data_IF_319194526080
#
_entry.id   IF_319194526080
#
_cell.length_a   1.000
_cell.length_b   1.000
_cell.length_c   1.000
_cell.angle_alpha   90.00
_cell.angle_beta   90.00
_cell.angle_gamma   90.00
#
_symmetry.space_group_name_H-M   'P 1'
#
loop_
_entity.id
_entity.type
_entity.pdbx_description
1 polymer ?
#
# COMPACT_ATOMS: atom_id res chain seq x y z
N UNK A 1 -25.48 -27.20 -4.30
CA UNK A 1 -24.36 -26.40 -3.01
C UNK A 1 -23.12 -27.47 -3.61
N UNK A 2 -21.89 -26.66 -3.45
CA UNK A 2 -20.57 -26.77 -3.82
C UNK A 2 -20.21 -27.51 -3.26
N UNK A 3 -19.61 -28.98 -3.67
CA UNK A 3 -18.63 -29.72 -2.71
C UNK A 3 -16.97 -29.30 -2.48
N UNK A 4 -16.62 -29.42 -1.18
CA UNK A 4 -15.77 -29.19 -0.96
C UNK A 4 -14.25 -29.15 -2.02
N UNK A 5 -14.75 -30.02 -3.10
CA UNK A 5 -13.82 -30.17 -3.84
C UNK A 5 -13.69 -29.04 -4.65
N UNK A 6 -14.81 -28.54 -5.42
CA UNK A 6 -14.87 -27.64 -5.83
C UNK A 6 -14.49 -26.03 -5.50
N UNK A 7 -14.24 -25.97 -3.96
CA UNK A 7 -13.85 -24.54 -3.68
C UNK A 7 -11.99 -25.30 -3.60
N UNK A 8 -11.49 -26.36 -3.11
CA UNK A 8 -10.29 -27.02 -3.29
C UNK A 8 -9.72 -26.55 -4.55
N UNK A 9 -10.41 -27.09 -5.77
CA UNK A 9 -10.07 -26.68 -7.05
C UNK A 9 -9.75 -25.58 -7.68
N UNK A 10 -10.78 -24.63 -7.35
CA UNK A 10 -10.72 -23.41 -7.67
C UNK A 10 -9.96 -22.32 -6.94
N UNK A 11 -9.04 -23.12 -5.94
CA UNK A 11 -8.29 -22.44 -6.06
C UNK A 11 -8.14 -21.08 -4.43
N UNK A 12 -7.30 -20.25 -3.80
CA UNK A 12 -7.51 -19.32 -3.02
C UNK A 12 -6.92 -18.05 -3.33
N UNK A 13 -7.00 -17.43 -3.04
CA UNK A 13 -6.13 -15.93 -3.37
C UNK A 13 -5.66 -15.06 -1.69
N UNK A 14 -4.41 -15.20 -1.57
CA UNK A 14 -3.47 -14.95 0.01
C UNK A 14 -3.58 -13.40 -0.55
N UNK A 15 -3.67 -12.17 0.14
CA UNK A 15 -3.53 -10.66 0.67
C UNK A 15 -2.73 -10.60 1.64
N UNK A 16 -1.86 -9.87 1.51
CA UNK A 16 -1.69 -8.58 2.71
C UNK A 16 -2.09 -7.84 3.32
N UNK A 17 -2.86 -8.17 4.74
CA UNK A 17 -3.73 -7.06 5.87
C UNK A 17 -2.83 -5.98 5.43
N UNK A 18 -2.16 -5.76 5.62
CA UNK A 18 -1.47 -4.26 5.28
C UNK A 18 -2.15 -3.29 4.12
N UNK A 19 -1.83 -4.26 3.29
CA UNK A 19 -2.46 -3.61 1.43
C UNK A 19 -3.67 -3.18 2.21
N UNK A 20 -4.66 -4.14 2.20
CA UNK A 20 -5.95 -4.66 2.51
C UNK A 20 -6.56 -3.57 3.33
N UNK A 21 -5.70 -3.26 4.73
CA UNK A 21 -6.02 -1.83 5.41
C UNK A 21 -6.09 -0.54 4.61
N UNK A 22 -4.61 -0.34 4.25
CA UNK A 22 -4.62 0.39 3.65
C UNK A 22 -4.29 1.47 2.39
N UNK A 23 -5.20 0.66 1.24
CA UNK A 23 -5.04 0.78 -0.11
C UNK A 23 -5.81 2.39 -0.47
N UNK A 24 -6.93 2.41 0.76
CA UNK A 24 -7.05 3.83 0.38
C UNK A 24 -6.88 5.40 0.52
N UNK A 25 -5.22 4.75 1.81
CA UNK A 25 -4.74 5.32 2.05
C UNK A 25 -3.83 5.94 0.64
N UNK A 26 -3.37 4.85 0.04
CA UNK A 26 -2.53 4.93 -0.97
C UNK A 26 -2.92 5.59 -2.46
N UNK A 27 -4.25 6.06 -2.43
CA UNK A 27 -5.16 6.54 -3.45
C UNK A 27 -5.35 5.77 -4.14
N UNK A 28 -6.21 4.48 -3.95
CA UNK A 28 -6.85 3.31 -4.66
C UNK A 28 -8.64 3.60 -4.25
N UNK A 29 -9.32 3.40 -5.21
CA UNK A 29 -10.52 3.33 -5.15
C UNK A 29 -10.94 1.82 -4.75
N UNK A 30 -12.19 1.34 -4.03
CA UNK A 30 -12.39 0.19 -4.24
C UNK A 30 -12.72 -0.74 -5.24
N UNK A 31 -12.83 -0.25 -6.50
CA UNK A 31 -13.17 -0.68 -7.63
C UNK A 31 -11.53 -0.93 -8.39
N UNK A 32 -10.76 0.22 -8.10
CA UNK A 32 -8.99 0.04 -8.44
C UNK A 32 -8.85 -1.34 -8.21
N UNK A 33 -8.44 -0.75 -6.36
CA UNK A 33 -8.21 -1.98 -5.62
C UNK A 33 -8.47 -3.79 -6.06
N UNK A 34 -10.18 -3.53 -6.43
CA UNK A 34 -10.92 -5.30 -6.32
C UNK A 34 -10.06 -5.66 -7.94
N UNK A 35 -9.44 -4.71 -8.70
CA UNK A 35 -9.07 -4.88 -9.97
C UNK A 35 -8.14 -5.14 -9.74
N UNK A 36 -6.85 -4.84 -9.32
CA UNK A 36 -6.01 -5.18 -8.62
C UNK A 36 -5.95 -6.93 -7.94
N UNK A 37 -6.85 -6.79 -7.30
CA UNK A 37 -6.70 -7.81 -6.66
C UNK A 37 -7.29 -9.35 -7.48
N UNK A 38 -8.31 -8.99 -8.22
CA UNK A 38 -8.33 -10.01 -9.80
C UNK A 38 -6.93 -10.30 -10.34
N UNK A 39 -5.74 -9.25 -10.77
CA UNK A 39 -4.96 -9.35 -11.31
C UNK A 39 -4.04 -10.20 -10.21
N UNK A 40 -3.71 -10.13 -9.19
CA UNK A 40 -2.97 -10.61 -8.05
C UNK A 40 -3.64 -12.32 -7.83
N UNK A 41 -4.75 -12.36 -7.64
CA UNK A 41 -5.04 -13.82 -7.66
C UNK A 41 -4.89 -14.49 -9.18
N UNK A 42 -4.81 -13.92 -10.46
CA UNK A 42 -4.51 -14.68 -11.56
C UNK A 42 -2.82 -15.00 -11.09
N UNK A 43 -2.01 -13.90 -10.66
CA UNK A 43 -0.31 -13.71 -10.55
C UNK A 43 -0.13 -14.75 -9.60
N UNK A 44 -0.62 -15.36 -8.50
CA UNK A 44 -1.06 -16.58 -7.52
C UNK A 44 -0.79 -17.66 -8.05
N UNK A 45 -2.14 -17.83 -9.25
CA UNK A 45 -2.71 -18.74 -9.86
C UNK A 45 -1.56 -19.69 -10.84
N UNK A 46 -0.67 -18.72 -11.16
CA UNK A 46 0.73 -18.55 -12.05
C UNK A 46 0.37 -18.01 -13.74
N UNK A 47 -0.64 -17.19 -13.72
CA UNK A 47 -1.35 -16.48 -14.83
C UNK A 47 -0.55 -15.09 -14.31
N UNK A 48 0.13 -14.62 -15.03
CA UNK A 48 0.93 -13.30 -15.19
C UNK A 48 0.63 -12.14 -16.40
N UNK A 49 -0.71 -12.83 -17.48
CA UNK A 49 -1.10 -12.03 -17.90
C UNK A 49 -2.94 -12.43 -18.59
N UNK A 50 -3.41 -12.23 -17.35
CA UNK A 50 -4.75 -12.62 -17.53
C UNK A 50 -5.63 -12.00 -18.67
N UNK A 51 -6.61 -12.68 -19.19
CA UNK A 51 -7.77 -12.33 -20.14
C UNK A 51 -8.46 -11.58 -19.31
N UNK A 52 -8.85 -9.75 -19.94
CA UNK A 52 -9.57 -9.06 -18.98
C UNK A 52 -11.17 -9.42 -19.10
N UNK A 53 -11.43 -9.79 -20.38
CA UNK A 53 -12.90 -10.01 -20.68
C UNK A 53 -13.31 -10.82 -19.38
N UNK A 54 -12.21 -12.03 -19.01
CA UNK A 54 -13.11 -13.10 -17.65
C UNK A 54 -12.68 -12.17 -16.13
N UNK A 55 -12.12 -11.29 -16.07
CA UNK A 55 -12.01 -10.23 -15.07
C UNK A 55 -12.97 -9.45 -15.42
N UNK A 56 -13.23 -8.62 -16.35
CA UNK A 56 -14.79 -7.98 -16.09
C UNK A 56 -16.07 -8.94 -15.95
N UNK A 57 -16.23 -10.10 -16.21
CA UNK A 57 -17.25 -10.96 -16.08
C UNK A 57 -17.57 -11.16 -14.24
N UNK A 58 -15.45 -11.80 -13.99
CA UNK A 58 -15.71 -11.82 -12.39
C UNK A 58 -16.38 -10.27 -11.66
N UNK A 59 -16.09 -9.24 -12.18
CA UNK A 59 -16.41 -7.94 -11.45
C UNK A 59 -17.60 -7.54 -11.48
N UNK A 60 -18.59 -8.07 -12.32
CA UNK A 60 -20.09 -7.49 -13.02
C UNK A 60 -19.70 -6.53 -13.95
N UNK A 61 -18.53 -6.40 -14.57
CA UNK A 61 -18.03 -5.01 -15.84
C UNK A 61 -17.99 -5.68 -16.96
N UNK A 62 -17.99 -4.52 -17.87
CA UNK A 62 -17.60 -4.62 -19.12
C UNK A 62 -16.02 -4.50 -19.34
N UNK A 63 -15.86 -4.84 -20.34
CA UNK A 63 -14.36 -4.97 -20.63
C UNK A 63 -13.67 -3.55 -20.61
N UNK A 64 -14.57 -2.76 -21.44
CA UNK A 64 -14.23 -1.20 -21.93
C UNK A 64 -13.75 -0.76 -20.56
N UNK A 65 -14.68 -1.07 -19.58
CA UNK A 65 -14.46 -0.27 -18.17
C UNK A 65 -12.97 -0.77 -17.47
N UNK A 66 -12.78 -2.15 -17.83
CA UNK A 66 -12.01 -2.90 -17.37
C UNK A 66 -10.52 -1.99 -17.68
N UNK A 67 -10.47 -1.94 -19.19
CA UNK A 67 -8.93 -1.50 -19.43
C UNK A 67 -9.31 -0.16 -19.01
N UNK A 68 -10.07 0.78 -18.81
CA UNK A 68 -10.17 2.36 -18.24
C UNK A 68 -9.30 2.17 -17.06
N UNK A 69 -9.26 1.25 -16.31
CA UNK A 69 -9.61 1.22 -14.40
C UNK A 69 -8.13 0.82 -14.83
N UNK A 70 -7.58 -0.35 -15.63
CA UNK A 70 -6.28 -0.83 -15.30
C UNK A 70 -5.13 0.15 -16.03
N UNK A 71 -5.80 1.04 -16.73
CA UNK A 71 -4.95 2.25 -17.82
C UNK A 71 -4.43 3.53 -16.15
N UNK A 72 -5.32 3.17 -15.52
CA UNK A 72 -5.97 4.12 -14.22
C UNK A 72 -4.47 3.37 -13.09
N UNK A 73 -4.78 2.53 -13.13
CA UNK A 73 -3.77 1.66 -12.31
C UNK A 73 -2.30 1.83 -12.73
N UNK A 74 -1.84 1.88 -14.15
CA UNK A 74 -0.99 1.45 -14.37
C UNK A 74 -0.55 3.10 -14.86
N UNK A 75 -1.46 4.14 -14.75
CA UNK A 75 -1.11 5.92 -14.58
C UNK A 75 -0.26 6.17 -13.12
N UNK A 76 -1.41 5.67 -12.04
CA UNK A 76 -0.97 5.95 -10.61
C UNK A 76 0.06 5.16 -10.25
N UNK A 77 1.16 3.90 -11.11
CA UNK A 77 1.85 3.39 -10.52
C UNK A 77 1.81 2.00 -9.57
N UNK A 78 0.34 1.20 -9.87
CA UNK A 78 0.37 0.19 -9.18
C UNK A 78 0.33 -0.73 -9.83
N UNK A 79 0.53 -0.55 -10.99
CA UNK A 79 0.79 -1.65 -12.16
C UNK A 79 1.42 -1.23 -13.07
N UNK A 80 2.29 -2.27 -13.19
CA UNK A 80 3.75 -1.88 -14.49
C UNK A 80 2.96 -3.17 -15.52
N UNK A 81 2.86 -2.58 -17.06
CA UNK A 81 3.01 -3.80 -17.79
C UNK A 81 4.68 -4.05 -18.67
N UNK A 82 4.95 -5.03 -18.31
CA UNK A 82 6.57 -5.52 -18.55
C UNK A 82 6.45 -6.55 -19.68
N UNK A 83 7.70 -6.55 -20.27
CA UNK A 83 7.62 -7.15 -21.73
C UNK A 83 9.07 -8.28 -21.06
N UNK A 84 9.09 -9.60 -21.16
CA UNK A 84 10.11 -10.44 -21.33
C UNK A 84 10.43 -11.48 -22.48
N UNK A 85 11.82 -11.69 -22.51
CA UNK A 85 12.14 -12.09 -23.66
C UNK A 85 12.06 -13.72 -22.69
N UNK A 86 12.12 -14.70 -23.45
CA UNK A 86 11.95 -16.55 -23.19
C UNK A 86 13.28 -16.99 -23.39
N UNK A 87 13.55 -18.12 -23.23
CA UNK A 87 15.07 -18.63 -23.38
C UNK A 87 14.83 -18.58 -25.28
N UNK A 88 14.22 -18.33 -25.79
CA UNK A 88 13.62 -18.70 -27.14
C UNK A 88 13.57 -17.85 -28.35
N UNK A 89 13.70 -16.30 -27.34
CA UNK A 89 13.58 -15.19 -27.64
C UNK A 89 12.47 -14.44 -28.24
N UNK A 90 11.03 -15.53 -27.87
CA UNK A 90 9.75 -14.57 -27.86
C UNK A 90 9.64 -13.57 -26.69
N UNK A 91 8.89 -12.84 -27.20
CA UNK A 91 7.93 -11.81 -26.25
C UNK A 91 6.82 -12.39 -25.40
N UNK A 92 6.89 -12.31 -23.81
CA UNK A 92 5.81 -12.60 -23.26
C UNK A 92 5.39 -11.40 -22.30
N UNK A 93 4.66 -10.65 -22.72
CA UNK A 93 3.70 -9.66 -21.80
C UNK A 93 3.34 -9.88 -20.42
N UNK A 94 3.47 -9.49 -19.17
CA UNK A 94 2.97 -9.37 -18.05
C UNK A 94 2.61 -8.65 -17.02
N UNK A 95 1.72 -8.25 -16.24
CA UNK A 95 1.58 -7.43 -15.25
C UNK A 95 2.73 -7.66 -13.81
N UNK A 96 3.14 -6.47 -13.88
CA UNK A 96 4.34 -6.46 -12.54
C UNK A 96 3.09 -6.07 -11.43
N UNK A 97 2.78 -6.35 -10.19
CA UNK A 97 1.83 -5.94 -9.32
C UNK A 97 3.16 -5.59 -8.20
N UNK A 98 4.55 -6.02 -8.32
CA UNK A 98 5.27 -4.94 -7.03
C UNK A 98 5.20 -4.12 -6.63
N UNK A 99 4.94 -2.64 -8.04
CA UNK A 99 4.57 -1.21 -7.48
C UNK A 99 3.88 -1.22 -6.35
N UNK A 100 3.00 -1.87 -6.15
CA UNK A 100 1.74 -1.46 -5.31
C UNK A 100 2.44 -1.79 -3.51
N UNK A 101 2.89 -2.69 -3.42
CA UNK A 101 3.75 -3.47 -2.37
C UNK A 101 5.13 -2.10 -1.94
N UNK A 102 5.74 -1.63 -2.58
CA UNK A 102 6.75 -0.68 -3.01
C UNK A 102 6.18 0.64 -2.36
N UNK A 103 4.99 1.32 -3.13
CA UNK A 103 3.99 2.54 -2.68
C UNK A 103 3.71 1.94 -0.91
N UNK A 104 3.28 0.89 -0.32
CA UNK A 104 2.71 -0.18 0.79
C UNK A 104 4.50 0.30 1.68
N UNK A 105 5.55 0.13 1.06
CA UNK A 105 6.87 -0.05 2.25
C UNK A 105 6.82 1.79 2.34
N UNK A 106 6.39 2.50 1.39
CA UNK A 106 6.93 4.14 1.37
C UNK A 106 5.74 4.84 2.75
N UNK A 107 4.76 4.02 2.29
CA UNK A 107 3.67 4.64 3.24
C UNK A 107 3.92 4.32 5.24
N UNK A 108 4.26 2.77 4.82
CA UNK A 108 5.08 2.47 5.90
C UNK A 108 5.72 3.15 6.75
N UNK A 109 6.95 3.30 5.85
CA UNK A 109 7.80 4.06 6.55
C UNK A 109 7.83 5.82 7.12
N UNK A 110 6.82 6.07 5.89
CA UNK A 110 5.90 7.92 6.55
C UNK A 110 5.65 7.86 7.90
N UNK A 111 4.32 6.85 7.87
CA UNK A 111 4.02 6.35 9.27
C UNK A 111 5.04 6.46 10.61
N UNK A 112 5.65 5.63 10.41
CA UNK A 112 6.41 5.24 11.32
C UNK A 112 7.85 6.41 11.65
N UNK A 113 7.90 7.17 10.64
CA UNK A 113 8.59 8.23 11.00
C UNK A 113 7.80 9.52 11.74
N UNK A 114 6.62 9.69 11.56
CA UNK A 114 5.78 10.88 11.76
C UNK A 114 4.93 10.60 13.54
N UNK A 115 5.29 9.01 13.91
CA UNK A 115 4.81 8.65 15.03
C UNK A 115 5.75 8.61 15.66
N UNK A 116 7.21 8.82 15.44
CA UNK A 116 8.40 8.70 15.70
C UNK A 116 8.70 10.37 16.38
N UNK A 117 8.48 11.53 15.46
CA UNK A 117 8.18 12.86 16.08
C UNK A 117 6.98 12.75 17.04
N UNK A 118 6.09 12.13 16.93
CA UNK A 118 4.83 12.92 17.89
C UNK A 118 5.40 12.11 18.87
N UNK A 119 6.30 10.92 19.44
CA UNK A 119 6.60 10.54 20.17
C UNK A 119 8.04 11.35 21.24
N UNK A 120 8.70 12.08 20.04
CA UNK A 120 9.67 12.61 20.80
C UNK A 120 9.21 14.09 20.93
N UNK A 121 8.37 14.89 19.97
CA UNK A 121 7.80 16.06 20.52
C UNK A 121 7.07 15.40 22.02
N UNK A 122 6.21 14.77 22.43
CA UNK A 122 5.25 14.50 23.53
C UNK A 122 6.70 14.37 24.76
N UNK A 123 7.43 13.56 24.63
CA UNK A 123 8.46 13.61 25.36
C UNK A 123 9.11 14.95 25.60
N UNK A 124 9.31 16.08 24.93
CA UNK A 124 9.77 17.14 24.91
C UNK A 124 8.72 18.04 25.89
N UNK A 125 7.80 17.64 25.36
CA UNK A 125 6.66 18.44 26.21
C UNK A 125 6.52 18.11 27.87
N UNK A 126 6.48 17.07 28.09
CA UNK A 126 6.55 16.33 29.25
C UNK A 126 7.91 16.98 29.88
N UNK A 127 8.98 16.72 29.35
CA UNK A 127 10.02 17.32 30.47
C UNK A 127 10.30 18.79 30.43
N UNK A 128 9.64 19.56 29.75
CA UNK A 128 9.36 20.87 29.62
C UNK A 128 8.68 21.53 31.07
N UNK A 129 7.51 20.95 30.90
CA UNK A 129 6.82 20.50 32.25
C UNK A 129 7.13 20.27 33.36
N UNK A 130 7.94 19.00 33.11
CA UNK A 130 8.79 18.95 34.72
C UNK A 130 9.71 20.09 35.22
N UNK A 131 10.26 20.80 34.27
CA UNK A 131 11.19 21.65 34.59
C UNK A 131 10.71 23.01 35.04
N UNK A 132 9.62 23.22 34.79
CA UNK A 132 8.50 24.63 35.31
C UNK A 132 7.60 24.28 36.26
N UNK A 133 7.57 22.98 36.83
CA UNK A 133 7.35 22.44 38.40
C UNK A 133 8.34 22.57 39.19
N UNK A 134 9.41 22.42 38.86
CA UNK A 134 10.76 22.51 39.46
C UNK A 134 10.64 23.73 39.70
N UNK A 135 10.97 24.80 38.81
CA UNK A 135 11.22 25.91 39.30
C UNK A 135 10.15 26.77 39.75
N UNK A 136 9.44 26.35 39.95
CA UNK A 136 8.02 27.02 40.22
C UNK A 136 7.21 27.96 39.48
N UNK A 137 7.41 28.33 38.46
CA UNK A 137 7.17 29.00 37.10
C UNK A 137 7.19 28.86 35.68
N UNK A 138 6.53 29.32 35.07
CA UNK A 138 6.62 29.17 33.54
C UNK A 138 7.80 29.53 32.63
N UNK A 139 8.47 28.58 32.17
CA UNK A 139 9.61 29.14 31.36
C UNK A 139 9.60 30.28 30.58
N UNK A 140 10.79 31.06 30.57
CA UNK A 140 10.88 32.23 29.28
C UNK A 140 11.33 31.81 27.89
N UNK A 141 11.54 32.26 26.99
CA UNK A 141 11.60 31.76 25.39
C UNK A 141 12.85 31.38 25.36
N UNK A 142 13.95 32.16 26.32
CA UNK A 142 15.49 31.71 26.24
C UNK A 142 15.49 30.44 27.05
N UNK A 143 14.94 30.48 27.82
CA UNK A 143 15.21 28.94 28.66
C UNK A 143 14.61 28.08 27.97
N UNK A 144 13.47 28.00 27.49
CA UNK A 144 13.03 27.04 25.96
C UNK A 144 13.98 26.67 25.44
N UNK A 145 14.42 28.11 24.58
CA UNK A 145 15.63 27.25 23.59
C UNK A 145 17.03 26.81 23.80
N UNK A 146 17.23 26.86 25.43
CA UNK A 146 18.51 26.24 25.78
C UNK A 146 17.85 24.96 25.98
N UNK A 147 16.66 24.83 26.64
CA UNK A 147 16.23 22.95 26.60
C UNK A 147 16.37 22.42 25.34
N UNK A 148 15.57 23.04 24.65
CA UNK A 148 15.22 22.17 23.30
C UNK A 148 16.90 22.34 22.30
N UNK A 149 17.85 22.81 23.03
CA UNK A 149 19.22 23.08 22.43
C UNK A 149 20.08 21.59 22.79
N UNK A 150 19.86 21.29 24.14
CA UNK A 150 20.48 20.49 24.73
C UNK A 150 19.80 18.94 24.44
N UNK A 151 18.41 19.36 24.12
CA UNK A 151 17.53 17.85 23.14
C UNK A 151 17.44 17.30 22.26
N UNK A 152 18.60 18.43 20.88
CA UNK A 152 18.76 17.92 20.25
C UNK A 152 20.38 17.10 19.74
#
# INVERSE_FOLDING_TARGET
MISLKEYLSGGETTISNLLLQNYTKLGLTTSEFMLWLQLYASHQAGEDFPDLTIIAQNMGSTTEKIYAALNTLVEKEFVALETALDEQGRQSDHYNLLPAFEKLDVLKEQQRFEAEEENDLAAQKKMLRSFEQEFGRPLSPIEYQKIGYWLN
#
